data_IF_240646909477
#
_entry.id   IF_240646909477
#
_cell.length_a   1.000
_cell.length_b   1.000
_cell.length_c   1.000
_cell.angle_alpha   90.00
_cell.angle_beta   90.00
_cell.angle_gamma   90.00
#
_symmetry.space_group_name_H-M   'P 1'
#
loop_
_entity.id
_entity.type
_entity.pdbx_description
1 polymer ?
#
# COMPACT_ATOMS: atom_id res chain seq x y z
N UNK A 1 21.58 6.71 13.68
CA UNK A 1 20.63 7.33 13.39
C UNK A 1 20.95 8.89 14.14
N UNK A 2 21.05 9.64 12.99
CA UNK A 2 21.74 11.00 13.44
C UNK A 2 20.34 11.89 14.82
N UNK A 3 20.57 12.80 15.49
CA UNK A 3 19.74 13.26 16.28
C UNK A 3 19.34 14.44 15.80
N UNK A 4 17.87 14.70 16.22
CA UNK A 4 17.43 16.11 15.28
C UNK A 4 18.54 17.07 15.42
N UNK A 5 19.02 17.42 16.06
CA UNK A 5 19.77 18.70 16.46
C UNK A 5 21.08 18.31 14.50
N UNK A 6 22.01 16.84 15.19
CA UNK A 6 22.76 16.79 13.53
C UNK A 6 21.58 16.84 12.45
N UNK A 7 21.08 16.48 12.24
CA UNK A 7 20.10 17.13 10.92
C UNK A 7 19.84 18.16 10.87
N UNK A 8 19.33 19.16 11.83
CA UNK A 8 19.56 20.29 11.62
C UNK A 8 20.56 21.25 10.82
N UNK A 9 21.67 20.52 12.30
CA UNK A 9 23.02 20.97 11.82
C UNK A 9 23.58 20.62 9.95
N UNK A 10 23.43 19.62 9.96
CA UNK A 10 23.68 19.24 8.28
C UNK A 10 22.62 20.11 7.14
N UNK A 11 21.78 20.04 7.99
CA UNK A 11 20.38 20.60 6.67
C UNK A 11 20.64 22.07 6.75
N UNK A 12 21.70 22.61 7.50
CA UNK A 12 21.22 23.94 7.19
C UNK A 12 23.25 24.56 6.83
N UNK A 13 23.38 23.49 6.45
CA UNK A 13 24.91 23.80 6.31
C UNK A 13 24.77 23.24 4.35
N UNK A 14 23.87 22.66 4.36
CA UNK A 14 23.63 22.11 2.81
C UNK A 14 22.27 23.27 2.47
N UNK A 15 21.34 24.39 3.66
CA UNK A 15 21.13 25.22 2.73
C UNK A 15 21.89 26.29 2.06
N UNK A 16 22.99 26.36 2.36
CA UNK A 16 24.09 27.35 1.60
C UNK A 16 24.40 26.64 0.08
N UNK A 17 23.72 25.54 -0.14
CA UNK A 17 23.92 24.93 -1.52
C UNK A 17 22.47 25.27 -2.06
N UNK A 18 21.77 25.69 -1.02
CA UNK A 18 19.83 25.71 -1.71
C UNK A 18 18.92 24.56 -2.69
N UNK A 19 18.24 25.11 -3.59
CA UNK A 19 17.52 25.26 -4.10
C UNK A 19 18.36 23.32 -4.52
N UNK A 20 19.43 22.99 -4.74
CA UNK A 20 19.95 21.94 -5.05
C UNK A 20 19.32 20.49 -4.29
N UNK A 21 19.72 21.33 -2.92
CA UNK A 21 19.42 20.22 -2.31
C UNK A 21 18.00 19.81 -2.14
N UNK A 22 17.22 20.95 -2.15
CA UNK A 22 15.37 20.89 -1.72
C UNK A 22 14.99 20.11 -3.39
N UNK A 23 15.84 20.27 -4.06
CA UNK A 23 15.12 19.77 -5.52
C UNK A 23 15.64 18.15 -5.46
N UNK A 24 16.51 17.75 -4.81
CA UNK A 24 17.75 16.27 -4.63
C UNK A 24 16.12 15.92 -3.91
N UNK A 25 15.47 16.77 -2.55
CA UNK A 25 15.06 16.20 -1.55
C UNK A 25 13.52 15.79 -2.16
N UNK A 26 12.79 17.10 -2.80
CA UNK A 26 11.35 16.80 -4.03
C UNK A 26 11.97 15.52 -4.24
N UNK A 27 12.72 14.81 -5.61
CA UNK A 27 12.84 13.84 -6.17
C UNK A 27 13.29 12.73 -5.56
N UNK A 28 13.89 12.36 -4.58
CA UNK A 28 13.80 11.53 -3.60
C UNK A 28 12.43 11.50 -2.93
N UNK A 29 11.54 11.92 -2.68
CA UNK A 29 10.62 11.90 -1.69
C UNK A 29 9.25 11.38 -3.06
N UNK A 30 9.69 12.06 -4.38
CA UNK A 30 8.57 11.53 -5.08
C UNK A 30 8.90 10.16 -5.38
N UNK A 31 10.60 9.28 -5.65
CA UNK A 31 10.88 8.43 -5.65
C UNK A 31 10.77 7.33 -4.76
N UNK A 32 10.44 7.40 -3.84
CA UNK A 32 10.54 6.89 -2.50
C UNK A 32 8.94 6.99 -2.01
N UNK A 33 8.20 6.05 -2.92
CA UNK A 33 6.82 6.09 -2.67
C UNK A 33 6.74 5.27 -1.04
N UNK A 34 5.34 5.32 -0.33
CA UNK A 34 5.80 4.52 1.02
C UNK A 34 4.88 3.44 0.62
N UNK A 35 5.24 2.07 1.31
CA UNK A 35 4.95 0.33 1.68
C UNK A 35 3.62 0.29 1.14
N UNK A 36 2.82 1.27 2.06
CA UNK A 36 1.13 1.76 1.15
C UNK A 36 1.29 2.15 -0.54
N UNK A 37 1.96 2.76 -0.57
CA UNK A 37 1.41 3.29 -1.73
C UNK A 37 1.86 2.27 -2.50
N UNK A 38 3.07 1.35 -2.71
CA UNK A 38 3.70 0.43 -3.79
C UNK A 38 2.74 -0.65 -3.49
N UNK A 39 2.24 -0.93 -2.17
CA UNK A 39 1.11 -1.81 -2.26
C UNK A 39 -0.16 -1.89 -3.12
N UNK A 40 -0.68 -0.59 -3.13
CA UNK A 40 -1.56 -0.07 -3.78
C UNK A 40 -1.37 -0.30 -5.86
N UNK A 41 -0.29 -0.02 -6.06
CA UNK A 41 0.08 0.25 -7.27
C UNK A 41 0.22 -1.28 -7.93
N UNK A 42 1.11 -2.13 -6.97
CA UNK A 42 0.91 -3.44 -7.70
C UNK A 42 0.16 -4.33 -7.26
N UNK A 43 -1.00 -3.88 -6.52
CA UNK A 43 -2.14 -4.55 -6.62
C UNK A 43 -3.15 -3.82 -7.72
N UNK A 44 -2.80 -2.81 -8.15
CA UNK A 44 -3.50 -2.03 -9.39
C UNK A 44 -3.28 -2.99 -10.82
N UNK A 45 -2.18 -3.15 -10.78
CA UNK A 45 -1.60 -4.05 -11.76
C UNK A 45 -2.47 -5.47 -12.00
N UNK A 46 -2.36 -6.21 -10.75
CA UNK A 46 -2.71 -7.82 -10.97
C UNK A 46 -3.84 -7.58 -10.86
N UNK A 47 -5.00 -6.98 -9.69
CA UNK A 47 -6.27 -6.96 -9.59
C UNK A 47 -7.39 -6.12 -10.84
N UNK A 48 -8.57 -6.59 -11.00
CA UNK A 48 -9.77 -5.65 -11.20
C UNK A 48 -10.14 -5.09 -10.28
N UNK A 49 -11.04 -3.90 -10.87
CA UNK A 49 -11.90 -2.93 -9.33
C UNK A 49 -12.71 -3.69 -8.45
N UNK A 50 -13.36 -4.72 -8.85
CA UNK A 50 -13.93 -5.47 -7.88
C UNK A 50 -13.13 -5.92 -6.65
N UNK A 51 -11.83 -6.94 -7.33
CA UNK A 51 -10.84 -7.63 -6.39
C UNK A 51 -10.78 -6.86 -5.87
N UNK A 52 -9.90 -5.50 -6.09
CA UNK A 52 -8.88 -4.43 -5.30
C UNK A 52 -10.15 -3.86 -4.03
N UNK A 53 -11.60 -3.74 -4.21
CA UNK A 53 -11.97 -3.03 -3.44
C UNK A 53 -12.64 -4.25 -2.62
N UNK A 54 -12.55 -5.33 -2.70
CA UNK A 54 -12.57 -6.48 -1.60
C UNK A 54 -11.38 -6.67 -0.73
N UNK A 55 -10.10 -6.91 -1.39
CA UNK A 55 -8.84 -7.48 -1.12
C UNK A 55 -8.86 -5.62 -0.10
N UNK A 56 -9.05 -4.71 -0.01
CA UNK A 56 -8.66 -3.27 0.64
C UNK A 56 -9.52 -3.02 1.69
N UNK A 57 -10.88 -3.44 1.60
CA UNK A 57 -11.92 -4.05 2.76
C UNK A 57 -11.93 -5.03 3.68
N UNK A 58 -11.45 -6.31 3.30
CA UNK A 58 -11.28 -7.23 3.79
C UNK A 58 -10.04 -7.47 4.88
N UNK A 59 -8.35 -6.58 4.32
CA UNK A 59 -7.02 -6.24 5.03
C UNK A 59 -7.50 -4.87 5.42
N UNK A 60 -8.08 -4.19 5.21
CA UNK A 60 -8.18 -2.93 5.97
C UNK A 60 -6.97 -2.01 5.20
N UNK A 61 -6.97 -2.23 4.47
CA UNK A 61 -5.60 -1.10 3.71
C UNK A 61 -6.39 0.28 3.63
N UNK A 62 -7.81 0.15 3.44
CA UNK A 62 -7.54 2.42 3.28
C UNK A 62 -8.37 2.51 4.76
N UNK A 63 -9.17 1.26 5.85
CA UNK A 63 -9.39 1.82 6.97
C UNK A 63 -8.99 1.89 8.15
N UNK A 64 -7.96 1.02 7.70
CA UNK A 64 -7.24 0.53 9.05
C UNK A 64 -8.03 -0.76 9.69
N UNK A 65 -8.86 -1.17 9.41
CA UNK A 65 -9.63 -2.26 10.22
C UNK A 65 -10.12 -3.17 9.34
N UNK A 66 -10.05 -4.44 9.13
CA UNK A 66 -10.53 -5.51 8.16
C UNK A 66 -11.78 -5.99 8.69
N UNK A 67 -12.51 -6.15 7.48
CA UNK A 67 -13.88 -6.31 7.60
C UNK A 67 -14.05 -8.00 7.67
N UNK A 68 -15.27 -8.51 7.46
CA UNK A 68 -15.23 -9.97 7.66
C UNK A 68 -16.55 -10.10 6.07
N UNK A 69 -16.39 -11.41 5.81
CA UNK A 69 -17.08 -11.59 4.32
C UNK A 69 -18.73 -11.05 4.60
N UNK A 70 -18.62 -11.25 5.33
CA UNK A 70 -20.65 -10.86 5.47
C UNK A 70 -20.48 -8.61 5.33
N UNK A 71 -19.48 -8.58 6.17
CA UNK A 71 -19.41 -7.13 6.24
C UNK A 71 -18.85 -6.47 4.69
N UNK A 72 -18.13 -6.86 4.21
CA UNK A 72 -17.66 -6.48 2.47
C UNK A 72 -19.45 -6.52 1.90
N UNK A 73 -19.98 -7.98 1.51
CA UNK A 73 -21.21 -7.70 1.11
C UNK A 73 -21.87 -6.74 1.35
N UNK A 74 -22.26 -6.62 2.44
CA UNK A 74 -22.83 -5.76 2.96
C UNK A 74 -22.80 -4.21 1.97
N UNK A 75 -21.69 -3.94 2.87
CA UNK A 75 -20.41 -2.67 2.17
C UNK A 75 -20.85 -2.81 0.58
N UNK A 76 -20.64 -4.09 -0.08
CA UNK A 76 -20.76 -3.43 -1.61
C UNK A 76 -22.08 -4.55 -2.23
N UNK A 77 -23.12 -4.56 -1.45
CA UNK A 77 -24.06 -5.11 -1.63
C UNK A 77 -23.91 -6.77 -2.35
N UNK A 78 -23.24 -7.03 -2.16
CA UNK A 78 -22.87 -8.46 -2.89
C UNK A 78 -23.49 -10.01 -1.31
N UNK A 79 -23.53 -10.97 -1.54
CA UNK A 79 -23.48 -11.94 -1.00
C UNK A 79 -22.34 -12.36 -0.48
N UNK A 80 -22.44 -12.76 0.72
CA UNK A 80 -21.13 -13.22 1.66
C UNK A 80 -20.45 -14.27 0.06
N UNK A 81 -21.02 -15.44 0.01
CA UNK A 81 -20.39 -16.16 -0.88
C UNK A 81 -20.05 -15.76 -2.19
N UNK A 82 -20.72 -14.59 -3.10
CA UNK A 82 -20.16 -14.19 -4.11
C UNK A 82 -18.69 -13.31 -3.60
N UNK A 83 -18.50 -12.17 -2.13
CA UNK A 83 -17.61 -12.04 -1.66
C UNK A 83 -16.54 -13.17 -1.61
N UNK A 84 -16.56 -14.71 -1.03
CA UNK A 84 -16.13 -15.18 -0.61
C UNK A 84 -15.16 -15.89 -1.98
N UNK A 85 -15.87 -15.47 -3.13
CA UNK A 85 -15.38 -16.23 -4.48
C UNK A 85 -14.74 -15.20 -5.54
N UNK A 86 -15.02 -13.87 -4.83
CA UNK A 86 -14.06 -12.80 -5.37
C UNK A 86 -12.94 -12.93 -4.77
N UNK A 87 -12.41 -12.94 -3.53
CA UNK A 87 -12.18 -12.91 -2.85
C UNK A 87 -10.62 -14.26 -2.73
N UNK A 88 -11.02 -15.24 -2.85
CA UNK A 88 -10.56 -16.20 -3.58
C UNK A 88 -9.58 -16.47 -4.60
N UNK A 89 -10.55 -15.91 -6.20
CA UNK A 89 -9.98 -15.69 -6.92
C UNK A 89 -8.81 -14.38 -6.98
N UNK A 90 -8.89 -13.54 -6.00
CA UNK A 90 -7.54 -12.80 -6.24
C UNK A 90 -6.71 -13.16 -5.25
N UNK A 91 -6.78 -13.57 -4.26
CA UNK A 91 -5.87 -14.44 -3.23
C UNK A 91 -4.89 -14.98 -4.27
N UNK A 92 -5.70 -15.81 -5.03
CA UNK A 92 -5.32 -16.41 -5.85
C UNK A 92 -4.32 -16.44 -7.10
N UNK A 93 -4.40 -15.11 -7.64
CA UNK A 93 -3.52 -13.58 -8.50
C UNK A 93 -2.06 -13.67 -7.82
N UNK A 94 -2.76 -13.19 -6.45
CA UNK A 94 -1.74 -12.27 -5.51
C UNK A 94 -0.42 -13.41 -5.13
N UNK A 95 -0.56 -14.27 -4.79
CA UNK A 95 -0.05 -15.52 -4.23
C UNK A 95 0.93 -16.34 -5.59
N UNK A 96 0.60 -16.01 -6.74
CA UNK A 96 1.21 -16.45 -7.98
C UNK A 96 2.00 -15.03 -8.20
N UNK A 97 1.68 -13.82 -7.56
CA UNK A 97 2.58 -12.99 -8.15
C UNK A 97 4.01 -12.70 -7.21
N UNK A 98 5.27 -12.95 -7.61
CA UNK A 98 6.76 -12.67 -6.90
C UNK A 98 6.71 -11.10 -6.28
N UNK A 99 6.31 -9.97 -6.75
CA UNK A 99 5.76 -8.60 -6.34
C UNK A 99 5.34 -8.49 -5.14
N UNK A 100 4.40 -9.84 -4.48
CA UNK A 100 3.60 -9.64 -3.16
C UNK A 100 4.33 -10.84 -2.60
N UNK A 101 5.13 -11.01 -2.26
CA UNK A 101 6.13 -11.29 -1.56
C UNK A 101 6.03 -10.85 0.34
N UNK A 102 6.17 -9.78 -0.38
CA UNK A 102 6.00 -9.26 1.25
C UNK A 102 5.07 -8.79 1.63
N UNK A 103 3.62 -9.54 1.26
CA UNK A 103 2.31 -9.83 1.81
C UNK A 103 2.19 -11.34 1.76
N UNK A 104 2.91 -11.73 1.97
CA UNK A 104 3.55 -13.46 2.43
C UNK A 104 2.31 -13.83 3.66
N UNK A 105 2.41 -12.77 4.53
CA UNK A 105 1.88 -13.41 5.92
C UNK A 105 0.14 -13.15 5.72
N UNK A 106 0.28 -12.05 4.97
CA UNK A 106 -1.33 -11.94 4.82
C UNK A 106 -2.12 -12.85 3.80
N UNK A 107 -1.13 -13.84 3.28
CA UNK A 107 -1.77 -14.53 1.78
C UNK A 107 -1.57 -16.19 2.30
N UNK A 108 -1.08 -16.61 3.25
CA UNK A 108 -1.59 -17.76 4.17
C UNK A 108 -2.41 -17.96 4.81
#
# INVERSE_FOLDING_TARGET
MMSNEEWSSRYESAKNINGIVNTINLDTINRQKTLKEKRKEILSKILNQREKQIIALRFGFATGDSMTLEQVGKNLNLTRERVRQIESKALKKMRGNPRLQFMRDFLN
#
